data_IF_556129005799
#
_entry.id   IF_556129005799
#
_cell.length_a   1.000
_cell.length_b   1.000
_cell.length_c   1.000
_cell.angle_alpha   90.00
_cell.angle_beta   90.00
_cell.angle_gamma   90.00
#
_symmetry.space_group_name_H-M   'P 1'
#
loop_
_entity.id
_entity.type
_entity.pdbx_description
1 polymer ?
#
# COMPACT_ATOMS: atom_id res chain seq x y z
N UNK A 1 3.14 16.79 10.99
CA UNK A 1 3.27 15.95 10.07
C UNK A 1 3.90 14.66 11.14
N UNK A 2 3.57 13.66 10.84
CA UNK A 2 3.11 13.05 9.94
C UNK A 2 1.97 11.56 10.60
N UNK A 3 0.94 11.85 11.50
CA UNK A 3 0.33 10.70 11.95
C UNK A 3 -0.46 9.61 10.87
N UNK A 4 -0.87 10.46 10.01
CA UNK A 4 -1.36 10.07 8.99
C UNK A 4 -0.74 8.83 7.95
N UNK A 5 0.27 9.51 7.63
CA UNK A 5 1.70 8.43 6.62
C UNK A 5 2.52 7.44 7.18
N UNK A 6 2.26 7.73 8.89
CA UNK A 6 2.86 6.57 9.31
C UNK A 6 1.11 5.07 9.39
N UNK A 7 0.55 5.67 9.37
CA UNK A 7 -0.70 4.43 9.66
C UNK A 7 -0.67 4.32 8.06
N UNK A 8 -0.55 4.99 7.25
CA UNK A 8 -0.76 4.51 5.40
C UNK A 8 0.36 3.35 5.75
N UNK A 9 1.72 3.57 6.18
CA UNK A 9 3.07 2.89 6.06
C UNK A 9 2.78 1.61 6.24
N UNK A 10 1.83 1.16 8.17
CA UNK A 10 1.27 0.25 8.73
C UNK A 10 0.41 -1.19 7.52
N UNK A 11 -0.31 0.06 6.99
CA UNK A 11 -1.50 -0.68 6.23
C UNK A 11 -0.87 -1.43 5.23
N UNK A 12 0.21 -0.81 4.69
CA UNK A 12 1.07 -1.03 3.32
C UNK A 12 1.28 -2.84 3.86
N UNK A 13 2.21 -2.49 4.93
CA UNK A 13 2.66 -3.84 5.90
C UNK A 13 2.01 -5.04 5.45
N UNK A 14 1.13 -4.18 6.07
CA UNK A 14 -0.23 -5.28 6.78
C UNK A 14 -0.97 -6.40 5.51
N UNK A 15 -1.09 -5.32 4.62
CA UNK A 15 -1.68 -5.65 3.42
C UNK A 15 -0.52 -6.71 2.41
N UNK A 16 0.35 -6.14 2.88
CA UNK A 16 1.80 -7.37 2.13
C UNK A 16 1.79 -8.53 2.29
N UNK A 17 2.00 -8.52 3.66
CA UNK A 17 1.69 -9.80 4.65
C UNK A 17 0.72 -10.90 4.38
N UNK A 18 -0.58 -10.40 4.12
CA UNK A 18 -1.97 -10.45 3.86
C UNK A 18 -1.82 -11.66 1.93
N UNK A 19 -1.11 -10.42 1.42
CA UNK A 19 -1.08 -11.17 0.04
C UNK A 19 -0.14 -12.39 -0.52
N UNK A 20 1.06 -12.07 0.51
CA UNK A 20 2.20 -13.09 0.45
C UNK A 20 1.64 -14.66 1.31
N UNK A 21 0.64 -14.34 2.40
CA UNK A 21 0.06 -15.32 2.73
C UNK A 21 -1.02 -16.28 2.16
N UNK A 22 -1.88 -15.45 1.39
CA UNK A 22 -2.76 -15.68 0.32
C UNK A 22 -2.12 -16.08 -0.84
N UNK A 23 -1.03 -16.40 -0.98
CA UNK A 23 -0.70 -16.55 -2.68
C UNK A 23 0.38 -17.15 -1.71
N UNK A 24 1.34 -17.33 -0.87
CA UNK A 24 1.44 -19.28 -0.36
C UNK A 24 0.24 -20.39 -0.41
N UNK A 25 -0.98 -20.23 -0.09
CA UNK A 25 -1.49 -21.16 -0.27
C UNK A 25 -2.33 -21.57 -1.77
N UNK A 26 -2.28 -22.67 -1.93
CA UNK A 26 -2.50 -23.21 -3.39
C UNK A 26 -3.72 -23.12 -3.93
N UNK A 27 -4.77 -22.12 -3.38
CA UNK A 27 -5.66 -22.02 -3.38
C UNK A 27 -6.22 -20.49 -5.00
N UNK A 28 -4.71 -19.31 -3.83
CA UNK A 28 -4.95 -18.11 -4.64
C UNK A 28 -4.44 -18.24 -5.47
N UNK A 29 -3.78 -17.28 -6.65
CA UNK A 29 -2.63 -17.15 -7.62
C UNK A 29 -3.09 -15.42 -8.14
N UNK A 30 -2.19 -14.97 -8.94
CA UNK A 30 -2.48 -14.09 -9.21
C UNK A 30 -3.44 -13.02 -9.80
N UNK A 31 -4.07 -14.17 -10.29
CA UNK A 31 -5.20 -13.94 -11.19
C UNK A 31 -6.92 -13.87 -10.36
N UNK A 32 -6.53 -14.29 -9.09
CA UNK A 32 -7.31 -14.24 -8.18
C UNK A 32 -8.25 -12.97 -7.62
N UNK A 33 -9.69 -12.98 -7.73
CA UNK A 33 -10.25 -11.57 -7.83
C UNK A 33 -9.66 -10.79 -6.36
N UNK A 34 -9.55 -11.13 -5.43
CA UNK A 34 -8.73 -11.18 -3.67
C UNK A 34 -7.64 -10.63 -4.07
N UNK A 35 -6.54 -11.29 -4.78
CA UNK A 35 -5.36 -10.81 -4.80
C UNK A 35 -5.11 -9.33 -5.28
N UNK A 36 -5.93 -9.42 -6.77
CA UNK A 36 -5.78 -8.50 -7.36
C UNK A 36 -6.34 -7.30 -6.79
N UNK A 37 -7.57 -7.07 -5.71
CA UNK A 37 -7.93 -6.06 -5.40
C UNK A 37 -7.26 -5.59 -3.96
N UNK A 38 -6.58 -6.49 -3.33
CA UNK A 38 -5.13 -6.30 -2.55
C UNK A 38 -4.12 -5.41 -2.75
N UNK A 39 -3.81 -6.10 -4.50
CA UNK A 39 -2.47 -5.25 -5.03
C UNK A 39 -3.01 -3.82 -5.27
N UNK A 40 -4.15 -3.58 -6.47
CA UNK A 40 -4.94 -2.70 -6.21
C UNK A 40 -4.53 -1.49 -5.11
N UNK A 41 -5.28 -2.11 -4.34
CA UNK A 41 -5.59 -1.23 -2.80
C UNK A 41 -3.96 -1.21 -2.43
N UNK A 42 -2.70 -1.73 -2.20
CA UNK A 42 -1.77 -1.31 -1.65
C UNK A 42 -0.52 -0.14 -3.09
N UNK A 43 -1.03 -0.39 -4.39
CA UNK A 43 -0.94 0.12 -5.30
C UNK A 43 -1.18 2.03 -4.75
N UNK A 44 -2.90 1.91 -4.39
CA UNK A 44 -3.46 3.27 -3.99
C UNK A 44 -3.06 3.79 -2.88
N UNK A 45 -2.47 3.29 -1.57
CA UNK A 45 -1.92 3.48 -0.94
C UNK A 45 -0.22 4.08 -1.15
N UNK A 46 0.46 3.47 -1.69
CA UNK A 46 1.71 3.50 -1.77
C UNK A 46 1.60 4.94 -3.39
N UNK A 47 0.87 5.25 -3.75
CA UNK A 47 0.86 6.58 -4.79
C UNK A 47 0.16 7.72 -3.57
N UNK A 48 -1.11 7.55 -2.90
CA UNK A 48 -1.02 8.29 -1.54
C UNK A 48 -0.04 9.05 -0.91
N UNK A 49 0.92 8.06 -0.39
CA UNK A 49 2.20 8.59 0.06
C UNK A 49 3.07 9.16 -0.60
N UNK A 50 3.43 8.51 -1.78
CA UNK A 50 4.27 9.43 -2.85
C UNK A 50 3.69 11.11 -3.15
N UNK A 51 2.30 10.86 -3.44
CA UNK A 51 1.66 12.22 -3.10
C UNK A 51 1.42 13.24 -2.42
N UNK A 52 1.77 12.44 -0.94
CA UNK A 52 1.93 13.05 0.72
C UNK A 52 3.08 13.56 0.75
N UNK A 53 4.25 13.17 0.13
CA UNK A 53 5.29 12.99 0.68
C UNK A 53 5.99 14.29 -0.94
N UNK A 54 5.54 14.11 -1.79
CA UNK A 54 5.53 15.14 -3.18
C UNK A 54 4.93 16.76 -2.66
N UNK A 55 3.97 16.77 -1.92
CA UNK A 55 2.89 17.87 -1.53
C UNK A 55 3.66 18.48 -0.51
N UNK A 56 4.96 18.08 -0.18
CA UNK A 56 6.01 19.16 0.88
C UNK A 56 6.15 20.21 -0.13
N UNK A 57 5.45 21.54 0.60
CA UNK A 57 5.66 22.60 -0.58
C UNK A 57 7.25 22.82 -0.26
N UNK A 58 7.52 22.90 -1.03
CA UNK A 58 9.73 23.42 -1.13
C UNK A 58 9.50 24.87 -0.65
N UNK A 59 10.29 25.13 0.91
CA UNK A 59 10.17 26.02 1.66
C UNK A 59 11.65 26.63 0.54
N UNK A 60 10.86 28.42 0.09
CA UNK A 60 11.52 28.91 -0.73
C UNK A 60 12.19 29.45 -0.07
N UNK A 61 13.75 29.57 0.50
CA UNK A 61 14.34 30.31 1.20
C UNK A 61 14.88 31.71 0.17
#
# INVERSE_FOLDING_TARGET
MSQESKNTTEEIEILKAALETLLKHRNYNFLDPLVQHLSRKIDTLINKLIEEQSNCPEIKD
#
